data_IF_585483144536
#
_entry.id   IF_585483144536
#
_cell.length_a   1.000
_cell.length_b   1.000
_cell.length_c   1.000
_cell.angle_alpha   90.00
_cell.angle_beta   90.00
_cell.angle_gamma   90.00
#
_symmetry.space_group_name_H-M   'P 1'
#
loop_
_entity.id
_entity.type
_entity.pdbx_description
1 polymer ?
#
# COMPACT_ATOMS: atom_id res chain seq x y z
N UNK A 1 11.46 -70.36 -18.57
CA UNK A 1 10.20 -68.89 -17.94
C UNK A 1 11.24 -67.96 -17.17
N UNK A 2 11.69 -66.92 -17.35
CA UNK A 2 11.79 -65.94 -16.22
C UNK A 2 11.96 -64.74 -17.17
N UNK A 3 10.89 -63.75 -17.37
CA UNK A 3 11.52 -62.08 -17.90
C UNK A 3 12.11 -61.04 -16.97
N UNK A 4 13.06 -60.70 -17.35
CA UNK A 4 13.95 -60.17 -16.38
C UNK A 4 13.07 -58.84 -16.77
N UNK A 5 12.08 -57.93 -15.91
CA UNK A 5 11.16 -56.67 -15.99
C UNK A 5 12.02 -55.72 -15.23
N UNK A 6 12.91 -55.18 -15.66
CA UNK A 6 13.69 -53.95 -14.86
C UNK A 6 12.51 -53.17 -14.49
N UNK A 7 12.09 -52.65 -12.92
CA UNK A 7 11.91 -51.91 -12.59
C UNK A 7 12.52 -50.69 -12.77
N UNK A 8 12.02 -50.01 -13.27
CA UNK A 8 12.47 -48.65 -13.42
C UNK A 8 11.59 -47.59 -12.46
N UNK A 9 12.08 -47.69 -11.33
CA UNK A 9 11.56 -46.66 -10.53
C UNK A 9 11.23 -45.00 -11.13
N UNK A 10 9.57 -44.71 -11.34
CA UNK A 10 9.10 -43.73 -11.74
C UNK A 10 9.70 -42.59 -11.34
N UNK A 11 10.65 -41.81 -11.36
CA UNK A 11 10.56 -40.38 -10.25
C UNK A 11 9.37 -39.64 -10.06
N UNK A 12 8.97 -39.06 -8.91
CA UNK A 12 7.83 -38.93 -8.60
C UNK A 12 7.51 -37.90 -9.19
N UNK A 13 6.32 -37.47 -9.79
CA UNK A 13 6.28 -36.17 -10.39
C UNK A 13 6.09 -35.21 -9.55
N UNK A 14 6.59 -33.85 -10.18
CA UNK A 14 6.95 -32.45 -9.37
C UNK A 14 5.96 -32.47 -8.77
N UNK A 15 6.66 -32.38 -7.19
CA UNK A 15 5.75 -31.68 -5.97
C UNK A 15 4.80 -30.67 -6.54
N UNK A 16 3.53 -30.92 -5.40
CA UNK A 16 2.71 -30.31 -5.88
C UNK A 16 2.69 -28.74 -5.53
N UNK A 17 2.45 -27.94 -6.48
CA UNK A 17 3.03 -26.57 -6.36
C UNK A 17 2.37 -25.71 -5.14
N UNK A 18 2.99 -25.69 -4.71
CA UNK A 18 2.71 -25.02 -2.90
C UNK A 18 3.06 -23.73 -3.11
N UNK A 19 2.10 -23.03 -3.60
CA UNK A 19 2.11 -21.40 -4.11
C UNK A 19 1.05 -21.25 -2.66
N UNK A 20 1.82 -20.60 -1.80
CA UNK A 20 0.51 -20.04 -0.57
C UNK A 20 0.15 -18.30 -1.41
N UNK A 21 -1.23 -18.64 -1.47
CA UNK A 21 -1.96 -17.55 -2.50
C UNK A 21 -1.52 -16.23 -1.91
N UNK A 22 -1.26 -15.42 -2.68
CA UNK A 22 -0.95 -13.80 -1.68
C UNK A 22 -1.83 -13.16 -0.96
N UNK A 23 -1.69 -12.75 0.10
CA UNK A 23 -2.50 -11.98 0.62
C UNK A 23 -3.90 -11.20 -0.35
N UNK A 24 -4.74 -11.01 0.43
CA UNK A 24 -5.87 -10.54 -0.72
C UNK A 24 -6.09 -9.06 0.28
N UNK A 25 -5.28 -7.89 -0.14
CA UNK A 25 -5.41 -6.78 0.14
C UNK A 25 -6.83 -5.61 -0.45
N UNK A 26 -7.46 -4.93 0.79
CA UNK A 26 -8.17 -3.96 0.03
C UNK A 26 -7.61 -2.66 0.36
N UNK A 27 -7.35 -1.34 -0.47
CA UNK A 27 -6.45 -0.18 -0.31
C UNK A 27 -7.84 1.08 -0.51
N UNK A 28 -7.83 1.74 0.31
CA UNK A 28 -9.09 2.88 0.06
C UNK A 28 -7.66 4.21 0.02
N UNK A 29 -8.08 4.97 -0.73
CA UNK A 29 -7.39 6.13 -1.24
C UNK A 29 -8.35 7.32 -0.86
N UNK A 30 -8.01 8.36 -0.43
CA UNK A 30 -8.80 9.44 -0.30
C UNK A 30 -8.23 10.22 -1.77
N UNK A 31 -7.96 10.52 -2.34
CA UNK A 31 -7.59 11.28 -3.15
C UNK A 31 -7.91 10.83 -4.77
N UNK A 32 -8.23 10.89 -5.44
CA UNK A 32 -9.02 10.06 -6.72
C UNK A 32 -7.44 10.14 -7.94
N UNK A 33 -6.48 10.56 -7.79
CA UNK A 33 -5.47 10.33 -8.90
C UNK A 33 -4.23 10.17 -8.57
N UNK A 34 -3.33 10.31 -7.72
CA UNK A 34 -2.03 10.32 -7.43
C UNK A 34 -2.25 8.99 -6.63
N UNK A 35 -2.53 8.74 -5.62
CA UNK A 35 -2.72 7.60 -4.78
C UNK A 35 -3.07 6.14 -5.21
N UNK A 36 -4.39 5.98 -6.39
CA UNK A 36 -4.92 5.10 -6.91
C UNK A 36 -3.94 4.55 -7.86
N UNK A 37 -3.88 6.03 -8.47
CA UNK A 37 -2.74 5.42 -9.71
C UNK A 37 -1.41 4.70 -9.53
N UNK A 38 -0.67 5.72 -8.96
CA UNK A 38 0.45 5.11 -8.07
C UNK A 38 0.54 3.01 -7.45
N UNK A 39 -0.90 3.20 -6.76
CA UNK A 39 -1.11 1.82 -6.10
C UNK A 39 -1.37 0.65 -7.10
N UNK A 40 -2.29 1.08 -8.20
CA UNK A 40 -2.74 0.40 -8.90
C UNK A 40 -1.56 -0.08 -10.11
N UNK A 41 -0.57 0.82 -10.40
CA UNK A 41 0.35 0.36 -11.16
C UNK A 41 1.39 -0.40 -10.38
N UNK A 42 1.82 -0.03 -9.28
CA UNK A 42 2.72 -0.62 -8.32
C UNK A 42 2.00 -2.15 -7.97
N UNK A 43 0.70 -2.41 -7.89
CA UNK A 43 0.23 -4.05 -7.48
C UNK A 43 0.67 -4.58 -9.69
N UNK A 44 0.11 -4.32 -10.07
CA UNK A 44 0.53 -4.53 -11.49
C UNK A 44 1.75 -5.04 -11.60
N UNK A 45 2.80 -4.42 -11.54
CA UNK A 45 4.10 -4.36 -11.63
C UNK A 45 4.88 -5.61 -10.79
N UNK A 46 4.10 -5.56 -9.69
CA UNK A 46 4.13 -6.81 -8.24
C UNK A 46 3.41 -7.92 -9.23
N UNK A 47 2.76 -8.17 -10.21
CA UNK A 47 2.13 -8.91 -9.90
C UNK A 47 1.11 -9.46 -9.46
N UNK A 48 0.47 -8.95 -8.50
CA UNK A 48 -0.46 -9.36 -7.50
C UNK A 48 -1.96 -8.65 -7.59
N UNK A 49 -2.62 -9.39 -8.42
CA UNK A 49 -3.95 -9.42 -8.60
C UNK A 49 -4.89 -9.47 -7.42
N UNK A 50 -4.35 -9.65 -6.36
CA UNK A 50 -5.38 -9.52 -5.29
C UNK A 50 -5.56 -8.52 -4.40
N UNK A 51 -4.53 -7.39 -4.70
CA UNK A 51 -5.38 -6.08 -3.97
C UNK A 51 -6.28 -5.03 -4.79
N UNK A 52 -7.12 -5.12 -4.18
CA UNK A 52 -8.56 -3.87 -4.68
C UNK A 52 -8.16 -2.77 -3.83
N UNK A 53 -8.09 -1.89 -5.55
CA UNK A 53 -7.92 -0.40 -4.78
C UNK A 53 -9.14 0.14 -4.96
N UNK A 54 -9.90 0.99 -3.64
CA UNK A 54 -10.97 1.73 -3.79
C UNK A 54 -10.76 3.14 -3.78
N UNK A 55 -11.44 4.33 -4.33
CA UNK A 55 -11.66 5.22 -3.86
C UNK A 55 -12.87 6.34 -3.10
N UNK A 56 -12.93 6.99 -2.00
CA UNK A 56 -13.81 6.99 -0.99
C UNK A 56 -14.51 8.12 -1.52
N UNK A 57 -15.72 7.60 -1.43
CA UNK A 57 -17.02 8.89 -2.67
C UNK A 57 -17.28 9.77 -1.24
N UNK A 58 -16.61 10.09 -0.16
CA UNK A 58 -16.82 11.24 0.79
C UNK A 58 -15.34 11.81 1.09
N UNK A 59 -15.28 12.89 0.31
CA UNK A 59 -13.97 12.99 0.50
C UNK A 59 -13.46 14.29 1.87
N UNK A 60 -12.08 14.47 2.24
CA UNK A 60 -11.75 15.55 3.02
C UNK A 60 -12.04 15.01 4.78
N UNK A 61 -11.89 13.64 4.79
CA UNK A 61 -12.05 13.42 6.17
C UNK A 61 -11.75 11.80 6.60
N UNK A 62 -10.68 11.70 6.98
CA UNK A 62 -10.01 10.43 7.67
C UNK A 62 -10.94 9.52 8.34
N UNK A 63 -11.43 10.06 9.00
CA UNK A 63 -12.92 9.30 10.01
C UNK A 63 -13.69 8.50 8.86
N UNK A 64 -14.47 9.06 7.92
CA UNK A 64 -15.22 8.94 6.32
C UNK A 64 -14.41 7.88 5.80
N UNK A 65 -13.51 7.51 5.61
CA UNK A 65 -12.32 6.61 4.51
C UNK A 65 -12.11 5.62 5.67
N UNK A 66 -11.97 5.71 6.50
CA UNK A 66 -11.27 4.74 7.66
C UNK A 66 -13.23 3.83 8.23
N UNK A 67 -14.38 4.33 8.16
CA UNK A 67 -15.53 4.05 8.79
C UNK A 67 -15.87 3.11 6.79
N UNK A 68 -15.83 3.79 5.93
CA UNK A 68 -15.83 2.72 4.55
C UNK A 68 -14.91 1.67 4.42
N UNK A 69 -13.89 1.62 4.65
CA UNK A 69 -13.13 0.30 4.86
C UNK A 69 -13.49 -0.61 5.51
N UNK A 70 -13.91 -0.03 6.32
CA UNK A 70 -14.77 -0.96 7.66
C UNK A 70 -15.56 -1.67 7.24
N UNK A 71 -16.95 -0.79 6.69
CA UNK A 71 -17.55 -1.33 6.28
C UNK A 71 -17.37 -2.34 5.36
N UNK A 72 -16.83 -1.93 3.95
CA UNK A 72 -16.09 -2.92 2.87
C UNK A 72 -15.52 -3.78 3.74
N UNK A 73 -14.83 -4.12 4.44
CA UNK A 73 -14.32 -4.94 5.39
C UNK A 73 -15.11 -6.44 5.76
N UNK A 74 -16.60 -5.47 6.43
CA UNK A 74 -17.23 -6.19 7.51
C UNK A 74 -17.98 -7.16 6.07
N UNK A 75 -18.17 -6.29 5.07
CA UNK A 75 -18.93 -6.65 3.90
C UNK A 75 -18.53 -7.65 3.09
N UNK A 76 -17.39 -7.36 2.93
CA UNK A 76 -16.38 -8.84 2.45
C UNK A 76 -16.73 -10.20 3.14
N UNK A 77 -16.44 -10.23 4.66
CA UNK A 77 -16.57 -11.04 5.84
C UNK A 77 -18.02 -11.76 5.39
N UNK A 78 -18.88 -11.27 5.44
CA UNK A 78 -20.25 -11.50 5.38
C UNK A 78 -20.43 -12.46 4.03
N UNK A 79 -19.88 -11.83 2.97
CA UNK A 79 -20.04 -12.29 1.52
C UNK A 79 -18.93 -13.87 1.56
N UNK A 80 -17.91 -13.89 2.01
CA UNK A 80 -17.01 -15.07 2.41
C UNK A 80 -17.56 -16.02 3.09
N UNK A 81 -18.82 -15.57 4.49
CA UNK A 81 -19.40 -16.64 5.22
C UNK A 81 -20.27 -17.06 4.78
N UNK A 82 -21.21 -16.29 3.62
CA UNK A 82 -22.25 -17.16 2.69
C UNK A 82 -22.21 -18.01 1.43
N UNK A 83 -20.42 -17.47 0.94
CA UNK A 83 -20.16 -18.75 -0.20
C UNK A 83 -19.30 -19.68 0.35
N UNK A 84 -18.99 -19.93 1.56
CA UNK A 84 -17.81 -20.41 2.26
C UNK A 84 -16.57 -20.87 1.62
N UNK A 85 -16.18 -19.52 0.91
CA UNK A 85 -15.13 -19.36 0.23
C UNK A 85 -14.10 -17.84 1.13
N UNK A 86 -13.43 -18.15 1.74
CA UNK A 86 -12.63 -17.26 2.76
C UNK A 86 -11.63 -16.37 1.90
N UNK A 87 -11.29 -16.72 0.54
CA UNK A 87 -10.87 -16.23 -0.42
C UNK A 87 -11.69 -14.66 -0.87
N UNK A 88 -12.66 -14.60 -0.13
CA UNK A 88 -14.14 -13.39 -0.41
C UNK A 88 -13.03 -11.88 0.13
N UNK A 89 -13.01 -12.82 1.39
CA UNK A 89 -12.33 -11.85 2.84
C UNK A 89 -11.18 -11.31 2.43
N UNK A 90 -10.92 -10.13 2.99
CA UNK A 90 -9.23 -9.31 2.98
C UNK A 90 -8.36 -9.83 4.10
N UNK A 91 -7.58 -10.50 3.68
CA UNK A 91 -6.02 -10.39 4.91
C UNK A 91 -5.63 -9.25 5.76
N UNK A 92 -5.87 -7.95 4.55
CA UNK A 92 -5.42 -6.56 4.83
C UNK A 92 -5.88 -5.72 4.44
N UNK A 93 -6.23 -4.65 4.76
CA UNK A 93 -7.40 -3.21 5.14
C UNK A 93 -6.15 -2.20 5.09
N UNK A 94 -6.17 -1.22 3.89
CA UNK A 94 -5.60 0.00 4.24
C UNK A 94 -6.24 1.14 3.90
N UNK A 95 -6.11 2.36 4.42
CA UNK A 95 -6.56 3.89 4.35
C UNK A 95 -4.83 4.30 3.99
N UNK A 96 -5.63 5.00 3.03
CA UNK A 96 -3.80 6.06 2.55
C UNK A 96 -4.08 7.44 2.09
N UNK A 97 -4.16 8.21 2.80
CA UNK A 97 -4.71 9.73 3.14
C UNK A 97 -2.98 10.55 3.56
N UNK A 98 -3.55 12.00 3.24
CA UNK A 98 -2.26 12.87 3.65
C UNK A 98 -2.74 13.91 4.93
N UNK A 99 -1.82 14.10 5.87
CA UNK A 99 -1.70 14.86 7.16
C UNK A 99 -2.91 15.98 6.81
N UNK A 100 -1.78 16.86 5.86
CA UNK A 100 -2.51 18.69 5.69
C UNK A 100 -4.04 18.56 5.35
N UNK A 101 -4.52 17.71 5.07
CA UNK A 101 -6.26 17.93 4.95
C UNK A 101 -7.41 18.24 6.11
N UNK A 102 -6.35 17.36 7.28
CA UNK A 102 -7.37 16.86 8.25
C UNK A 102 -7.62 17.02 9.68
N UNK A 103 -8.39 17.89 10.18
CA UNK A 103 -8.68 18.58 11.83
C UNK A 103 -8.50 17.26 12.73
N UNK A 104 -9.08 15.90 12.05
CA UNK A 104 -9.12 14.86 13.47
C UNK A 104 -8.46 13.54 13.31
N UNK A 105 -7.26 13.87 12.65
CA UNK A 105 -6.40 12.29 12.59
C UNK A 105 -6.41 11.64 13.71
N UNK A 106 -6.45 11.53 15.23
CA UNK A 106 -6.31 11.17 16.19
C UNK A 106 -7.79 9.93 16.18
N UNK A 107 -8.48 10.64 15.95
CA UNK A 107 -9.94 9.68 16.24
C UNK A 107 -9.89 8.77 14.56
N UNK A 108 -9.11 8.69 13.49
CA UNK A 108 -9.12 7.83 12.34
C UNK A 108 -8.10 6.81 12.75
N UNK A 109 -7.62 7.31 13.08
CA UNK A 109 -6.35 6.16 14.07
C UNK A 109 -6.32 5.38 14.73
N UNK A 110 -7.26 5.52 16.01
CA UNK A 110 -8.09 5.47 17.00
C UNK A 110 -9.24 4.40 16.42
N UNK A 111 -9.99 4.51 15.26
CA UNK A 111 -10.89 4.03 15.12
C UNK A 111 -10.36 2.71 13.90
N UNK A 112 -9.10 2.97 12.71
CA UNK A 112 -8.55 2.32 12.28
C UNK A 112 -7.61 1.00 13.22
N UNK A 113 -7.19 1.24 14.04
CA UNK A 113 -6.51 0.25 15.07
C UNK A 113 -7.69 -0.27 15.65
N UNK A 114 -8.63 -0.05 16.44
CA UNK A 114 -9.83 -0.76 16.94
C UNK A 114 -10.52 -1.77 15.80
N UNK A 115 -10.71 -1.64 14.47
CA UNK A 115 -10.83 -2.63 13.74
C UNK A 115 -9.88 -3.59 12.74
N UNK A 116 -9.06 -3.15 13.05
CA UNK A 116 -7.67 -4.07 12.31
C UNK A 116 -7.34 -3.38 10.86
N UNK A 117 -7.46 -2.19 11.13
CA UNK A 117 -7.34 -1.33 9.13
C UNK A 117 -5.72 -0.61 9.57
N UNK A 118 -5.22 -0.54 8.62
CA UNK A 118 -4.04 -0.42 8.66
C UNK A 118 -3.59 1.29 7.66
N UNK A 119 -2.80 1.92 8.11
CA UNK A 119 -2.76 3.29 7.66
C UNK A 119 -1.38 3.26 7.04
N UNK A 120 -1.78 4.15 5.83
CA UNK A 120 -0.34 4.19 4.96
C UNK A 120 -0.71 6.11 4.84
N UNK A 121 0.48 6.68 6.07
CA UNK A 121 -0.32 7.94 6.40
C UNK A 121 1.35 8.98 5.80
N UNK A 122 0.34 9.98 4.82
CA UNK A 122 2.39 10.93 3.94
C UNK A 122 1.75 12.08 4.84
N UNK A 123 3.00 13.02 5.81
CA UNK A 123 3.28 13.89 6.06
C UNK A 123 4.20 15.02 5.05
N UNK A 124 3.64 16.01 4.85
CA UNK A 124 2.60 16.91 4.63
C UNK A 124 1.86 15.62 3.49
N UNK A 125 2.55 15.23 2.29
CA UNK A 125 1.22 15.05 1.44
C UNK A 125 1.73 13.65 0.78
N UNK A 126 1.20 12.95 -0.29
CA UNK A 126 1.45 11.80 -1.35
C UNK A 126 2.64 12.18 -1.77
N UNK A 127 2.87 13.52 -2.34
CA UNK A 127 3.98 13.57 -3.40
C UNK A 127 4.95 13.40 -2.18
N UNK A 128 5.13 13.87 -1.30
CA UNK A 128 6.60 13.30 -0.66
C UNK A 128 7.04 11.23 -0.69
N UNK A 129 5.89 10.47 -0.67
CA UNK A 129 6.04 9.42 -1.11
C UNK A 129 7.10 9.38 -2.74
N UNK A 130 6.84 10.00 -3.51
CA UNK A 130 7.17 10.30 -4.82
C UNK A 130 8.97 10.74 -5.01
N UNK A 131 8.44 11.79 -4.36
CA UNK A 131 9.77 12.63 -4.54
C UNK A 131 10.88 11.75 -3.90
N UNK A 132 10.28 10.85 -2.74
CA UNK A 132 11.34 9.87 -2.23
C UNK A 132 12.25 8.77 -2.97
N UNK A 133 11.66 8.27 -4.12
CA UNK A 133 11.90 7.95 -5.31
C UNK A 133 13.32 8.62 -5.97
N UNK A 134 13.13 10.13 -6.08
CA UNK A 134 14.54 10.41 -6.86
C UNK A 134 15.47 11.16 -5.80
N UNK A 135 15.35 11.53 -4.55
CA UNK A 135 16.28 11.82 -4.00
C UNK A 135 15.73 12.16 -2.72
N UNK A 136 16.96 12.14 -1.61
CA UNK A 136 16.63 11.95 -0.06
C UNK A 136 16.00 12.99 0.78
N UNK A 137 15.98 13.21 2.11
CA UNK A 137 14.63 13.69 2.56
C UNK A 137 14.67 15.22 2.40
N UNK A 138 13.84 16.06 1.94
CA UNK A 138 13.32 17.55 1.61
C UNK A 138 13.55 17.95 3.31
N UNK A 139 13.73 17.78 4.21
CA UNK A 139 13.16 18.40 5.44
C UNK A 139 11.79 18.61 5.45
N UNK A 140 11.53 19.32 6.79
CA UNK A 140 10.04 19.99 6.93
C UNK A 140 9.56 21.14 5.29
N UNK A 141 8.33 20.76 5.37
CA UNK A 141 8.10 21.17 3.81
C UNK A 141 6.10 21.28 3.76
N UNK A 142 5.85 22.59 3.57
CA UNK A 142 4.85 22.62 3.02
C UNK A 142 4.36 21.61 1.93
N UNK A 143 2.81 20.89 1.99
CA UNK A 143 2.65 20.69 0.49
C UNK A 143 2.40 20.96 -0.78
N UNK A 144 2.62 22.09 -0.90
CA UNK A 144 2.77 23.02 -2.17
C UNK A 144 4.32 22.73 -2.64
N UNK A 145 5.55 22.97 -1.28
CA UNK A 145 6.52 22.80 -2.05
C UNK A 145 7.19 21.57 -2.27
N UNK A 146 6.58 20.51 -1.37
CA UNK A 146 6.66 19.28 -2.19
C UNK A 146 6.21 18.86 -3.09
N UNK A 147 5.25 18.99 -3.53
CA UNK A 147 4.68 19.22 -4.87
C UNK A 147 5.06 20.00 -6.02
N UNK A 148 5.73 20.89 -5.77
CA UNK A 148 7.03 22.02 -6.69
C UNK A 148 7.98 21.03 -6.92
N UNK A 149 8.98 20.48 -5.91
CA UNK A 149 9.93 19.92 -5.86
C UNK A 149 9.49 18.39 -6.58
N UNK A 150 8.56 17.88 -6.68
CA UNK A 150 8.13 16.59 -7.47
C UNK A 150 8.48 17.23 -9.21
N UNK A 151 8.25 18.30 -9.65
CA UNK A 151 8.14 18.79 -10.99
C UNK A 151 9.32 19.08 -11.55
N UNK A 152 10.77 19.04 -10.69
CA UNK A 152 11.98 19.10 -10.56
C UNK A 152 12.58 17.94 -11.19
N UNK A 153 12.08 16.57 -11.45
CA UNK A 153 11.76 15.63 -11.63
C UNK A 153 11.22 15.07 -12.39
N UNK A 154 9.44 14.96 -11.98
CA UNK A 154 8.72 14.97 -13.56
C UNK A 154 8.16 15.69 -13.77
N UNK A 155 8.50 16.08 -15.40
CA UNK A 155 7.81 16.73 -16.18
C UNK A 155 6.55 17.48 -16.39
N UNK A 156 5.99 17.93 -16.23
CA UNK A 156 4.01 18.27 -16.47
C UNK A 156 3.56 17.59 -15.48
N UNK A 157 3.92 17.09 -14.23
CA UNK A 157 3.29 16.29 -13.02
C UNK A 157 2.01 17.49 -12.68
N UNK A 158 0.88 16.44 -12.68
CA UNK A 158 -0.28 17.52 -12.99
C UNK A 158 -0.79 16.53 -11.93
N UNK A 159 -0.32 15.96 -11.29
CA UNK A 159 -0.94 14.78 -10.03
C UNK A 159 -1.92 13.24 -10.49
N UNK A 160 -1.38 13.40 -12.23
CA UNK A 160 -0.81 11.72 -12.88
C UNK A 160 0.30 11.28 -12.77
N UNK A 161 0.01 9.99 -12.23
CA UNK A 161 1.60 9.21 -11.85
C UNK A 161 1.72 8.32 -13.12
N UNK A 162 2.85 8.36 -14.03
CA UNK A 162 3.28 7.57 -14.73
C UNK A 162 4.26 6.60 -14.14
N UNK A 163 4.06 5.41 -13.59
CA UNK A 163 4.46 4.34 -12.51
C UNK A 163 6.51 4.53 -13.76
N UNK A 164 6.41 4.14 -14.52
CA UNK A 164 7.59 3.96 -14.68
C UNK A 164 8.25 4.45 -14.45
N UNK A 165 8.62 5.89 -14.48
CA UNK A 165 9.26 6.60 -13.94
C UNK A 165 9.52 6.62 -12.76
N UNK A 166 9.15 6.19 -11.67
CA UNK A 166 9.25 5.95 -10.35
C UNK A 166 9.91 4.42 -10.26
N UNK A 167 9.33 3.39 -10.47
CA UNK A 167 9.49 1.85 -10.50
C UNK A 167 11.40 1.64 -10.17
N UNK A 168 12.28 2.66 -10.93
CA UNK A 168 13.97 2.35 -10.52
C UNK A 168 14.22 2.68 -9.14
N UNK A 169 13.59 4.01 -8.91
CA UNK A 169 14.12 4.33 -7.53
C UNK A 169 13.46 3.84 -6.52
N UNK A 170 12.46 2.90 -6.79
CA UNK A 170 11.52 2.30 -5.87
C UNK A 170 12.46 2.03 -4.43
N UNK A 171 13.11 0.86 -4.56
CA UNK A 171 14.41 0.68 -3.63
C UNK A 171 15.39 1.18 -2.71
N UNK A 172 15.24 2.72 -3.52
CA UNK A 172 15.52 3.93 -2.49
C UNK A 172 14.47 5.15 -1.89
N UNK A 173 13.87 4.87 -2.38
CA UNK A 173 11.94 5.32 -1.85
C UNK A 173 12.27 4.51 -0.49
N UNK A 174 11.80 3.50 -0.57
CA UNK A 174 11.45 2.53 0.99
C UNK A 174 12.61 2.84 1.90
N UNK A 175 13.87 2.42 1.49
CA UNK A 175 14.60 2.97 2.67
C UNK A 175 14.73 4.48 2.84
N UNK A 176 14.72 5.56 2.26
CA UNK A 176 14.44 6.62 2.77
C UNK A 176 13.32 6.83 3.43
N UNK A 177 12.04 6.25 3.36
CA UNK A 177 10.95 6.84 4.29
C UNK A 177 11.01 6.21 5.42
N UNK A 178 11.49 4.54 5.66
CA UNK A 178 12.18 3.49 6.52
C UNK A 178 12.89 4.62 7.47
N UNK A 179 13.96 5.07 7.24
CA UNK A 179 14.60 6.63 7.43
C UNK A 179 14.13 7.48 7.82
N UNK A 180 13.56 8.07 7.47
CA UNK A 180 12.36 9.19 8.32
C UNK A 180 11.77 8.78 9.35
N UNK A 181 11.11 7.83 9.17
CA UNK A 181 10.53 7.35 10.42
C UNK A 181 10.74 6.96 11.15
N UNK A 182 11.83 5.90 11.49
CA UNK A 182 12.75 5.56 12.21
C UNK A 182 13.67 7.14 13.50
N UNK A 183 13.80 8.02 12.22
CA UNK A 183 14.74 9.36 13.05
C UNK A 183 13.39 9.96 14.06
N UNK A 184 11.77 10.21 13.12
CA UNK A 184 10.79 10.77 13.61
C UNK A 184 10.29 9.94 15.25
N UNK A 185 10.49 9.09 15.29
CA UNK A 185 10.42 8.05 16.48
C UNK A 185 11.30 8.18 17.54
N UNK A 186 12.77 8.05 16.84
CA UNK A 186 13.77 8.33 17.94
C UNK A 186 13.99 9.82 18.75
N UNK A 187 12.55 10.81 17.79
CA UNK A 187 13.02 11.60 18.58
C UNK A 187 11.52 11.77 19.68
N UNK A 188 10.72 10.80 19.25
CA UNK A 188 9.66 10.94 19.91
C UNK A 188 8.42 11.64 19.22
N UNK A 189 9.02 12.00 18.25
CA UNK A 189 7.74 13.07 16.87
C UNK A 189 7.08 11.90 15.71
N UNK A 190 6.75 10.43 16.02
CA UNK A 190 6.28 9.71 15.17
C UNK A 190 4.84 10.31 14.48
N UNK A 191 5.38 10.49 13.27
CA UNK A 191 4.19 10.74 11.80
C UNK A 191 4.90 12.43 12.06
N UNK A 192 5.97 12.84 12.57
CA UNK A 192 5.94 14.39 12.25
C UNK A 192 6.36 14.80 10.56
N UNK A 193 6.21 15.78 10.31
CA UNK A 193 6.49 16.48 8.82
C UNK A 193 7.97 16.17 8.58
N UNK A 194 9.02 15.84 7.75
CA UNK A 194 8.39 14.99 6.46
C UNK A 194 8.30 12.68 7.07
N UNK A 195 7.23 12.72 7.03
CA UNK A 195 7.49 11.53 6.75
C UNK A 195 5.87 10.15 6.22
N UNK A 196 6.51 8.97 5.47
CA UNK A 196 5.40 8.28 4.89
C UNK A 196 5.34 7.07 5.51
N UNK A 197 4.21 6.25 5.41
CA UNK A 197 4.28 5.19 5.75
C UNK A 197 3.64 4.16 4.45
N UNK A 198 3.58 5.12 3.66
CA UNK A 198 3.41 3.98 1.96
C UNK A 198 4.48 3.17 1.84
N UNK A 199 5.48 3.46 2.58
CA UNK A 199 6.75 1.85 2.43
C UNK A 199 5.90 0.57 2.95
N UNK A 200 5.13 0.86 4.05
CA UNK A 200 4.60 -0.19 4.48
C UNK A 200 3.65 -0.67 3.73
N UNK A 201 2.83 -0.18 3.30
CA UNK A 201 1.62 -1.21 2.26
C UNK A 201 2.03 -1.58 0.98
N UNK A 202 3.14 -0.69 0.47
CA UNK A 202 4.20 -1.31 -0.55
C UNK A 202 4.56 -2.78 -0.06
N UNK A 203 5.39 -2.94 0.45
CA UNK A 203 5.68 -3.95 1.51
C UNK A 203 4.90 -5.39 1.71
N UNK A 204 3.49 -5.04 1.88
CA UNK A 204 2.36 -5.88 2.31
C UNK A 204 2.17 -6.53 0.41
N UNK A 205 1.80 -5.58 0.01
CA UNK A 205 1.55 -5.55 -1.95
C UNK A 205 2.64 -6.56 -2.41
N UNK A 206 3.74 -6.78 -1.84
CA UNK A 206 4.78 -7.02 -2.34
C UNK A 206 4.93 -8.86 -1.68
N UNK A 207 4.34 -8.85 -0.41
CA UNK A 207 4.64 -9.97 0.13
C UNK A 207 3.55 -11.36 -0.55
N UNK A 208 4.53 -12.52 -0.62
CA UNK A 208 3.62 -13.53 -1.34
C UNK A 208 3.54 -14.55 -0.68
#
# INVERSE_FOLDING_TARGET
MTSNRRYRQRRPGRSAPSLNPKLRLLVFCEGENTEPQYIDAFRKWCRNSRVDVEIAKERGVPLTLVRAAKERKVQAEKEASKAEDDNIAYDEVWCVFDVDEHPNLSDAQQMASANGIKLAISNPCFELWLLLHFRENPGMQHRHDVQKMVVGFVSDYDKHVDFELFKVGYPAAVMRAKRLDEHASADGESGRNPTTNVYQLTESIRLK
#
